data_IF_520182072140
#
_entry.id   IF_520182072140
#
_cell.length_a   1.000
_cell.length_b   1.000
_cell.length_c   1.000
_cell.angle_alpha   90.00
_cell.angle_beta   90.00
_cell.angle_gamma   90.00
#
_symmetry.space_group_name_H-M   'P 1'
#
loop_
_entity.id
_entity.type
_entity.pdbx_description
1 polymer ?
#
# COMPACT_ATOMS: atom_id res chain seq x y z
N UNK A 1 5.76 -6.72 -5.80
CA UNK A 1 5.67 -5.39 -7.00
C UNK A 1 4.71 -4.36 -6.67
N UNK A 2 3.07 -4.88 -6.19
CA UNK A 2 2.33 -3.88 -5.99
C UNK A 2 2.64 -2.91 -4.70
N UNK A 3 2.63 -3.54 -3.49
CA UNK A 3 3.07 -2.81 -2.55
C UNK A 3 4.16 -1.38 -2.70
N UNK A 4 5.07 -1.51 -3.56
CA UNK A 4 6.31 -0.76 -3.76
C UNK A 4 5.52 0.67 -4.81
N UNK A 5 5.26 -0.15 -5.80
CA UNK A 5 4.14 0.65 -6.82
C UNK A 5 3.22 1.48 -6.08
N UNK A 6 2.55 0.85 -4.98
CA UNK A 6 1.57 1.64 -4.03
C UNK A 6 2.12 2.91 -3.48
N UNK A 7 3.12 2.42 -2.86
CA UNK A 7 3.82 3.45 -1.85
C UNK A 7 4.21 4.80 -2.81
N UNK A 8 4.88 4.08 -3.98
CA UNK A 8 5.10 5.17 -5.19
C UNK A 8 4.53 6.63 -5.35
N UNK A 9 3.38 5.62 -6.06
CA UNK A 9 1.89 6.49 -6.52
C UNK A 9 1.20 7.56 -5.21
N UNK A 10 1.44 6.37 -4.11
CA UNK A 10 0.85 7.03 -3.13
C UNK A 10 1.74 8.63 -2.69
N UNK A 11 2.93 8.96 -2.65
CA UNK A 11 3.93 9.80 -2.79
C UNK A 11 3.82 10.55 -3.54
N UNK A 12 3.30 10.23 -5.18
CA UNK A 12 2.93 11.54 -5.74
C UNK A 12 1.79 11.91 -5.99
N UNK A 13 1.20 11.30 -5.22
CA UNK A 13 -0.25 11.83 -4.69
C UNK A 13 -1.48 11.15 -5.64
N UNK A 14 -1.29 10.16 -6.75
CA UNK A 14 -1.85 9.48 -7.50
C UNK A 14 -2.62 8.34 -6.82
N UNK A 15 -3.43 8.73 -5.64
CA UNK A 15 -4.54 8.15 -4.89
C UNK A 15 -5.47 6.67 -5.09
N UNK A 16 -5.56 7.19 -6.47
CA UNK A 16 -7.04 5.86 -7.04
C UNK A 16 -6.12 4.88 -8.17
N UNK A 17 -4.59 5.06 -8.18
CA UNK A 17 -3.80 4.35 -8.58
C UNK A 17 -3.00 3.60 -7.14
N UNK A 18 -2.76 4.11 -6.34
CA UNK A 18 -2.28 3.66 -5.18
C UNK A 18 -3.49 2.49 -4.82
N UNK A 19 -4.31 2.99 -4.40
CA UNK A 19 -5.21 1.97 -3.96
C UNK A 19 -5.71 1.27 -4.51
N UNK A 20 -5.52 1.28 -5.85
CA UNK A 20 -5.73 -0.19 -7.20
C UNK A 20 -4.18 -0.82 -6.85
N UNK A 21 -3.11 -0.47 -6.65
CA UNK A 21 -1.91 -1.40 -6.41
C UNK A 21 -2.32 -1.81 -5.02
N UNK A 22 -2.33 -1.14 -3.93
CA UNK A 22 -2.77 -1.73 -2.49
C UNK A 22 -3.96 -3.33 -2.60
N UNK A 23 -4.95 -2.96 -2.92
CA UNK A 23 -6.16 -3.71 -3.46
C UNK A 23 -5.48 -5.57 -4.50
N UNK A 24 -4.71 -4.80 -5.21
CA UNK A 24 -4.04 -5.74 -5.67
C UNK A 24 -2.77 -6.55 -4.95
N UNK A 25 -2.27 -6.06 -4.18
CA UNK A 25 -1.05 -6.12 -2.96
C UNK A 25 -2.43 -7.38 -2.38
N UNK A 26 -3.35 -7.21 -1.71
CA UNK A 26 -3.82 -7.61 -0.68
C UNK A 26 -4.71 -8.53 -0.93
N UNK A 27 -4.96 -8.78 -2.61
CA UNK A 27 -5.60 -9.71 -3.13
C UNK A 27 -4.88 -10.91 -3.43
N UNK A 28 -3.40 -11.22 -3.10
CA UNK A 28 -2.30 -11.85 -3.25
C UNK A 28 -2.30 -12.82 -1.64
N UNK A 29 -3.13 -12.38 -0.71
CA UNK A 29 -3.67 -12.59 0.84
C UNK A 29 -2.41 -14.34 1.32
N UNK A 30 -2.78 -15.43 0.15
CA UNK A 30 -1.95 -16.66 1.30
C UNK A 30 -0.27 -16.68 0.21
N UNK A 31 0.10 -15.75 -0.39
CA UNK A 31 1.28 -15.65 -1.55
C UNK A 31 1.79 -14.48 -1.02
N UNK A 32 1.53 -13.59 0.06
CA UNK A 32 2.62 -12.66 0.36
C UNK A 32 2.32 -12.88 1.90
N UNK A 33 4.11 -12.41 2.49
CA UNK A 33 4.46 -12.54 4.07
C UNK A 33 2.73 -11.78 4.94
N UNK A 34 2.75 -11.84 6.45
CA UNK A 34 1.56 -11.21 6.71
C UNK A 34 1.83 -9.32 6.68
N UNK A 35 3.03 -9.27 6.88
CA UNK A 35 3.36 -8.24 7.22
C UNK A 35 2.76 -6.83 5.77
N UNK A 36 3.53 -7.74 4.63
CA UNK A 36 3.18 -7.13 3.59
C UNK A 36 1.87 -6.99 3.62
N UNK A 37 0.90 -7.64 3.94
CA UNK A 37 -0.30 -7.47 3.94
C UNK A 37 -0.92 -6.15 4.68
N UNK A 38 -0.31 -6.31 6.13
CA UNK A 38 -0.57 -5.44 7.14
C UNK A 38 -0.43 -3.47 6.60
N UNK A 39 0.77 -3.95 5.99
CA UNK A 39 1.59 -2.64 5.51
C UNK A 39 0.58 -2.21 4.49
N UNK A 40 0.16 -3.11 3.05
CA UNK A 40 -1.00 -2.97 2.53
C UNK A 40 -2.56 -2.39 2.86
N UNK A 41 -2.89 -3.07 3.89
CA UNK A 41 -4.02 -2.48 4.64
C UNK A 41 -3.94 -1.10 5.21
N UNK A 42 -2.51 -0.80 6.02
CA UNK A 42 -3.04 0.31 6.40
C UNK A 42 -2.16 1.85 5.54
N UNK A 43 -2.15 1.27 4.27
CA UNK A 43 -1.75 2.24 3.15
C UNK A 43 -3.10 2.37 2.27
N UNK A 44 -3.93 1.55 1.92
CA UNK A 44 -5.45 1.62 1.59
C UNK A 44 -6.19 2.37 2.09
N UNK A 45 -6.04 2.00 3.75
CA UNK A 45 -6.49 3.07 4.99
C UNK A 45 -6.20 4.46 4.88
N UNK A 46 -5.13 4.82 4.97
CA UNK A 46 -4.77 5.70 5.30
C UNK A 46 -4.94 6.93 4.05
N UNK A 47 -5.05 6.75 2.78
CA UNK A 47 -5.82 6.73 1.82
C UNK A 47 -6.84 7.31 1.63
N UNK A 48 -8.00 6.05 1.99
CA UNK A 48 -9.56 6.56 2.23
C UNK A 48 -9.75 7.67 3.43
N UNK A 49 -8.75 7.97 4.42
CA UNK A 49 -8.54 8.73 5.23
C UNK A 49 -8.50 10.12 4.71
N UNK A 50 -7.91 10.40 3.84
CA UNK A 50 -7.10 11.60 2.71
C UNK A 50 -5.99 12.02 3.82
N UNK A 51 -5.41 10.98 4.62
CA UNK A 51 -3.63 10.99 5.13
C UNK A 51 -2.89 11.04 4.35
N UNK A 52 -1.77 11.09 4.43
CA UNK A 52 -0.57 11.30 3.61
C UNK A 52 0.02 9.64 4.32
N UNK A 53 0.29 8.84 3.13
CA UNK A 53 0.44 7.77 2.93
C UNK A 53 2.01 7.60 4.37
N UNK A 54 1.86 6.40 4.83
CA UNK A 54 2.19 5.86 6.04
C UNK A 54 3.81 5.78 5.41
N UNK A 55 4.80 6.48 5.91
CA UNK A 55 6.43 6.85 5.95
C UNK A 55 6.65 5.09 5.66
N UNK A 56 7.01 4.34 4.49
CA UNK A 56 7.68 3.14 3.97
C UNK A 56 8.26 2.44 4.77
N UNK A 57 7.91 1.59 5.45
CA UNK A 57 9.07 0.68 6.34
C UNK A 57 10.35 -0.25 5.58
N UNK A 58 11.37 0.59 4.48
CA UNK A 58 11.59 -0.06 3.74
C UNK A 58 13.53 -0.41 4.34
N UNK A 59 13.38 -0.41 6.03
CA UNK A 59 14.47 -1.13 6.60
C UNK A 59 14.37 -2.05 7.74
N UNK A 60 13.80 -3.02 7.32
CA UNK A 60 15.13 -4.42 7.43
C UNK A 60 14.49 -5.50 7.08
#
# INVERSE_FOLDING_TARGET
MHLRLAHALACLGERAEAAAEYRAALALEHRVPADVRDEARAGHAALTAGRPAPLIRFAQ
#
